data_IF_252899863277
#
_entry.id   IF_252899863277
#
_cell.length_a   1.000
_cell.length_b   1.000
_cell.length_c   1.000
_cell.angle_alpha   90.00
_cell.angle_beta   90.00
_cell.angle_gamma   90.00
#
_symmetry.space_group_name_H-M   'P 1'
#
loop_
_entity.id
_entity.type
_entity.pdbx_description
1 polymer ?
#
# COMPACT_ATOMS: atom_id res chain seq x y z
N UNK A 1 -13.00 7.82 -14.55
CA UNK A 1 -13.81 6.24 -13.95
C UNK A 1 -13.75 6.96 -12.87
N UNK A 2 -15.16 6.97 -12.12
CA UNK A 2 -15.27 7.35 -10.46
C UNK A 2 -14.88 6.06 -9.87
N UNK A 3 -14.40 6.51 -8.49
CA UNK A 3 -13.82 4.92 -7.76
C UNK A 3 -15.26 3.88 -7.44
N UNK A 4 -16.25 4.38 -7.52
CA UNK A 4 -17.13 3.45 -7.20
C UNK A 4 -17.68 2.76 -8.73
N UNK A 5 -17.09 3.31 -9.94
CA UNK A 5 -17.63 2.27 -10.57
C UNK A 5 -16.70 1.62 -11.12
N UNK A 6 -15.33 1.65 -10.27
CA UNK A 6 -13.85 0.65 -10.64
C UNK A 6 -14.05 -0.83 -9.70
N UNK A 7 -15.12 -0.42 -8.64
CA UNK A 7 -14.93 -0.90 -7.23
C UNK A 7 -16.24 -2.13 -8.06
N UNK A 8 -17.20 -1.84 -8.50
CA UNK A 8 -18.22 -2.63 -8.99
C UNK A 8 -17.58 -3.74 -10.31
N UNK A 9 -16.72 -2.90 -11.19
CA UNK A 9 -16.04 -3.73 -12.12
C UNK A 9 -15.44 -4.80 -12.01
N UNK A 10 -14.30 -4.21 -10.66
CA UNK A 10 -13.93 -5.39 -9.64
C UNK A 10 -14.61 -6.52 -9.13
N UNK A 11 -15.48 -6.15 -8.24
CA UNK A 11 -16.44 -7.30 -8.19
C UNK A 11 -16.94 -8.16 -9.42
N UNK A 12 -17.41 -7.90 -10.05
CA UNK A 12 -17.55 -8.29 -11.52
C UNK A 12 -16.68 -9.39 -11.40
N UNK A 13 -15.20 -8.94 -12.01
CA UNK A 13 -14.58 -9.42 -12.36
C UNK A 13 -13.74 -10.55 -11.29
N UNK A 14 -14.07 -10.81 -10.14
CA UNK A 14 -13.99 -11.38 -9.05
C UNK A 14 -15.04 -12.79 -9.30
N UNK A 15 -16.16 -12.66 -9.58
CA UNK A 15 -16.97 -13.02 -9.83
C UNK A 15 -17.16 -13.96 -11.00
N UNK A 16 -16.31 -13.57 -12.26
CA UNK A 16 -16.38 -13.85 -13.06
C UNK A 16 -14.83 -15.06 -13.52
N UNK A 17 -14.13 -14.84 -12.53
CA UNK A 17 -12.94 -15.66 -12.32
C UNK A 17 -11.83 -15.05 -13.07
N UNK A 18 -11.75 -14.03 -13.91
CA UNK A 18 -10.94 -13.09 -14.39
C UNK A 18 -10.08 -12.47 -13.22
N UNK A 19 -9.07 -12.93 -12.50
CA UNK A 19 -8.45 -12.61 -11.37
C UNK A 19 -7.07 -12.13 -11.96
N UNK A 20 -6.19 -12.12 -13.67
CA UNK A 20 -5.51 -11.09 -13.90
C UNK A 20 -6.16 -9.50 -14.13
N UNK A 21 -7.28 -9.74 -14.72
CA UNK A 21 -8.18 -8.41 -15.01
C UNK A 21 -8.68 -7.72 -13.94
N UNK A 22 -8.91 -8.53 -12.67
CA UNK A 22 -9.19 -7.81 -11.57
C UNK A 22 -7.57 -7.36 -10.40
N UNK A 23 -6.72 -8.12 -10.91
CA UNK A 23 -5.87 -7.62 -10.27
C UNK A 23 -5.27 -5.99 -10.68
N UNK A 24 -5.45 -6.29 -12.16
CA UNK A 24 -4.74 -4.60 -12.82
C UNK A 24 -6.11 -3.57 -12.00
N UNK A 25 -7.82 -4.13 -11.98
CA UNK A 25 -8.23 -2.87 -11.72
C UNK A 25 -7.94 -2.68 -10.04
N UNK A 26 -7.65 -3.81 -9.42
CA UNK A 26 -7.11 -3.71 -8.16
C UNK A 26 -6.08 -2.55 -7.46
N UNK A 27 -5.46 -2.62 -8.87
CA UNK A 27 -3.99 -1.47 -8.97
C UNK A 27 -4.30 -0.20 -9.00
N UNK A 28 -5.33 -0.36 -9.79
CA UNK A 28 -6.10 1.69 -10.71
C UNK A 28 -6.82 1.88 -9.35
N UNK A 29 -7.66 1.07 -8.19
CA UNK A 29 -8.40 1.44 -7.30
C UNK A 29 -7.08 1.96 -6.10
N UNK A 30 -6.27 0.86 -5.76
CA UNK A 30 -5.28 0.75 -4.68
C UNK A 30 -4.66 2.46 -4.98
N UNK A 31 -3.89 2.83 -6.26
CA UNK A 31 -3.68 4.16 -6.77
C UNK A 31 -4.42 5.71 -6.27
N UNK A 32 -5.43 5.44 -6.70
CA UNK A 32 -6.70 6.86 -6.16
C UNK A 32 -6.78 6.56 -4.88
N UNK A 33 -7.25 5.37 -4.49
CA UNK A 33 -7.02 5.61 -3.00
C UNK A 33 -5.55 6.08 -2.27
N UNK A 34 -4.50 5.83 -2.62
CA UNK A 34 -3.49 6.25 -2.22
C UNK A 34 -3.46 7.96 -2.62
N UNK A 35 -3.53 8.52 -3.81
CA UNK A 35 -3.83 9.71 -4.13
C UNK A 35 -4.25 10.62 -3.24
N UNK A 36 -5.71 9.66 -2.47
CA UNK A 36 -6.61 10.15 -1.98
C UNK A 36 -6.05 10.73 -0.26
N UNK A 37 -4.69 9.75 -0.04
CA UNK A 37 -4.65 9.21 1.53
C UNK A 37 -5.14 8.31 2.17
N UNK A 38 -5.86 7.87 1.36
CA UNK A 38 -6.33 6.49 2.33
C UNK A 38 -5.45 4.73 2.10
N UNK A 39 -4.44 5.21 2.65
CA UNK A 39 -3.42 3.86 2.36
C UNK A 39 -3.46 2.76 3.18
N UNK A 40 -4.66 3.01 4.05
CA UNK A 40 -5.43 1.64 5.21
C UNK A 40 -6.20 1.31 3.66
N UNK A 41 -7.02 1.49 3.12
CA UNK A 41 -7.53 0.83 2.04
C UNK A 41 -7.33 0.29 0.96
N UNK A 42 -5.93 1.05 0.53
CA UNK A 42 -5.50 0.53 -0.29
C UNK A 42 -5.03 -0.32 -0.33
N UNK A 43 -4.06 -0.54 0.74
CA UNK A 43 -3.30 -1.93 1.62
C UNK A 43 -4.11 -3.05 1.65
N UNK A 44 -5.57 -2.95 2.13
CA UNK A 44 -6.52 -3.68 2.22
C UNK A 44 -7.06 -4.56 1.35
N UNK A 45 -7.08 -3.64 0.33
CA UNK A 45 -7.40 -4.03 -0.99
C UNK A 45 -6.50 -5.25 -2.02
N UNK A 46 -5.15 -4.75 -1.95
CA UNK A 46 -4.53 -4.92 -2.50
C UNK A 46 -3.81 -6.63 -1.65
N UNK A 47 -3.98 -6.86 -0.64
CA UNK A 47 -3.16 -7.48 0.31
C UNK A 47 -5.06 -9.24 0.39
N UNK A 48 -6.21 -8.16 0.47
CA UNK A 48 -7.66 -9.23 -0.52
C UNK A 48 -7.09 -9.99 -1.61
N UNK A 49 -6.96 -9.17 -2.52
CA UNK A 49 -6.26 -9.34 -4.25
C UNK A 49 -5.30 -10.29 -3.95
N UNK A 50 -3.77 -10.23 -3.46
CA UNK A 50 -2.95 -10.91 -3.15
C UNK A 50 -3.42 -12.20 -2.53
N UNK A 51 -4.36 -12.34 -1.20
CA UNK A 51 -4.69 -14.12 -0.85
C UNK A 51 -5.53 -14.48 -2.01
N UNK A 52 -6.46 -13.83 -2.56
CA UNK A 52 -7.33 -14.43 -3.61
C UNK A 52 -5.97 -15.11 -4.82
N UNK A 53 -5.49 -14.32 -5.11
CA UNK A 53 -4.42 -14.79 -5.70
C UNK A 53 -3.41 -16.01 -5.29
N UNK A 54 -3.04 -15.91 -4.70
CA UNK A 54 -2.30 -16.76 -3.64
C UNK A 54 -2.99 -18.64 -3.76
N UNK A 55 -3.89 -17.83 -3.39
CA UNK A 55 -5.45 -19.20 -2.71
C UNK A 55 -5.37 -20.12 -4.04
N UNK A 56 -5.42 -19.17 -5.48
CA UNK A 56 -5.95 -20.39 -6.80
C UNK A 56 -4.56 -20.55 -7.42
N UNK A 57 -3.16 -20.12 -6.33
CA UNK A 57 -1.77 -20.50 -6.82
C UNK A 57 -1.40 -19.78 -8.34
N UNK A 58 -2.04 -18.44 -8.53
CA UNK A 58 -1.93 -18.07 -9.35
C UNK A 58 -0.59 -16.86 -9.82
N UNK A 59 0.17 -16.49 -10.63
CA UNK A 59 1.20 -15.81 -10.87
C UNK A 59 0.98 -14.07 -10.22
N UNK A 60 1.76 -13.88 -8.84
CA UNK A 60 1.07 -12.77 -8.35
C UNK A 60 1.87 -11.28 -9.41
N UNK A 61 1.61 -10.27 -9.54
CA UNK A 61 1.96 -9.35 -10.37
C UNK A 61 3.38 -8.83 -9.99
N UNK A 62 4.16 -8.58 -10.18
CA UNK A 62 5.74 -8.03 -8.85
C UNK A 62 5.12 -6.57 -8.79
N UNK A 63 4.70 -5.89 -9.52
CA UNK A 63 4.33 -4.31 -9.25
C UNK A 63 3.24 -4.31 -8.12
N UNK A 64 2.44 -5.06 -8.60
CA UNK A 64 1.62 -5.29 -7.28
C UNK A 64 2.04 -5.50 -5.63
N UNK A 65 2.99 -6.70 -5.75
CA UNK A 65 3.80 -6.99 -4.34
C UNK A 65 4.47 -5.77 -4.08
N UNK A 66 5.79 -5.47 -4.66
CA UNK A 66 6.13 -3.85 -4.33
C UNK A 66 5.18 -2.93 -4.18
N UNK A 67 4.23 -2.73 -4.61
CA UNK A 67 3.24 -1.60 -4.04
C UNK A 67 2.50 -2.04 -2.80
N UNK A 68 2.25 -3.19 -2.32
CA UNK A 68 1.69 -4.16 -0.85
C UNK A 68 2.71 -3.77 -0.36
N UNK A 69 3.87 -3.94 -0.40
CA UNK A 69 5.03 -3.30 0.69
C UNK A 69 5.57 -2.38 1.19
N UNK A 70 5.30 -1.45 0.26
CA UNK A 70 5.40 0.29 0.23
C UNK A 70 4.08 0.34 1.35
N UNK A 71 3.74 0.02 1.18
CA UNK A 71 2.04 0.24 2.06
C UNK A 71 1.77 -0.16 3.24
N UNK A 72 2.78 -1.45 3.39
CA UNK A 72 2.96 -2.07 4.59
C UNK A 72 4.15 -1.50 5.27
N UNK A 73 4.93 -0.99 5.10
CA UNK A 73 6.43 -0.42 5.17
C UNK A 73 5.32 0.82 6.17
N UNK A 74 4.95 1.77 5.35
CA UNK A 74 4.12 3.02 5.88
C UNK A 74 2.99 2.89 7.00
N UNK A 75 2.30 1.67 7.16
CA UNK A 75 1.24 1.16 7.69
C UNK A 75 1.73 0.71 9.05
N UNK A 76 3.25 0.09 9.23
CA UNK A 76 3.97 -0.42 10.63
C UNK A 76 4.42 0.63 11.30
N UNK A 77 5.00 1.44 10.52
CA UNK A 77 5.63 2.76 11.58
C UNK A 77 4.57 3.17 12.76
N UNK A 78 3.51 3.35 12.70
CA UNK A 78 2.78 3.94 14.04
C UNK A 78 2.35 2.62 15.01
N UNK A 79 2.53 1.36 14.83
CA UNK A 79 2.51 0.30 15.79
C UNK A 79 3.66 0.47 16.46
N UNK A 80 4.89 0.25 15.47
CA UNK A 80 6.56 -0.06 15.78
C UNK A 80 6.87 1.18 16.83
N UNK A 81 6.61 2.20 16.72
CA UNK A 81 6.95 3.63 17.33
C UNK A 81 5.94 3.45 18.77
N UNK A 82 4.85 2.66 18.54
CA UNK A 82 3.98 2.82 19.96
C UNK A 82 4.64 1.23 20.51
N UNK A 83 5.37 0.45 20.34
CA UNK A 83 5.92 -0.64 20.43
C UNK A 83 7.56 -0.44 21.25
N UNK A 84 7.70 1.14 21.41
CA UNK A 84 9.32 1.52 21.37
C UNK A 84 10.36 1.15 20.55
N UNK A 85 10.08 0.09 19.16
CA UNK A 85 10.79 -0.09 18.55
C UNK A 85 11.42 0.89 16.90
N UNK A 86 11.94 2.01 17.52
CA UNK A 86 12.05 3.21 16.72
C UNK A 86 13.10 2.95 15.94
N UNK A 87 14.00 1.80 15.86
CA UNK A 87 14.75 1.84 14.89
C UNK A 87 14.35 0.98 13.71
N UNK A 88 13.00 0.08 14.14
CA UNK A 88 12.60 -0.78 12.78
C UNK A 88 11.69 0.22 12.07
N UNK A 89 11.20 0.95 12.84
CA UNK A 89 10.08 2.36 12.83
C UNK A 89 11.35 3.19 11.42
N UNK A 90 12.11 3.95 12.27
CA UNK A 90 13.19 4.43 11.40
C UNK A 90 13.52 4.04 9.85
N UNK A 91 14.41 2.86 9.76
CA UNK A 91 14.63 2.01 8.76
C UNK A 91 13.17 1.88 7.89
N UNK A 92 12.17 1.29 8.53
CA UNK A 92 10.83 1.77 7.12
C UNK A 92 10.50 3.04 7.00
N UNK A 93 10.79 4.18 7.43
CA UNK A 93 10.57 5.22 7.02
C UNK A 93 11.53 6.12 6.16
N UNK A 94 12.96 4.97 6.23
CA UNK A 94 14.03 5.45 5.86
C UNK A 94 13.71 5.04 3.91
N UNK A 95 13.16 3.84 4.03
CA UNK A 95 12.79 2.83 2.87
C UNK A 95 11.64 3.89 1.93
N UNK A 96 10.54 5.06 2.62
CA UNK A 96 9.34 5.43 2.11
C UNK A 96 10.22 6.50 1.78
N UNK A 97 11.36 7.00 2.15
CA UNK A 97 11.68 8.77 2.02
C UNK A 97 12.78 8.63 1.05
N UNK A 98 13.14 7.70 0.67
CA UNK A 98 14.55 7.30 -0.24
C UNK A 98 13.59 7.40 -2.15
N UNK A 99 14.35 8.15 -2.86
CA UNK A 99 14.14 8.00 -4.04
C UNK A 99 12.54 8.74 -4.76
N UNK A 100 12.21 7.83 -5.51
CA UNK A 100 10.88 8.19 -6.15
C UNK A 100 9.98 7.39 -5.52
N UNK A 101 9.84 7.04 -4.22
CA UNK A 101 9.16 6.13 -3.34
C UNK A 101 7.97 7.16 -2.74
N UNK A 102 8.51 8.64 -2.27
CA UNK A 102 7.69 9.53 -1.96
C UNK A 102 6.66 10.06 -2.36
N UNK A 103 6.94 9.91 -3.91
CA UNK A 103 5.81 10.56 -4.99
C UNK A 103 4.48 9.71 -4.31
N UNK A 104 4.49 8.40 -4.45
CA UNK A 104 3.08 7.68 -3.77
C UNK A 104 2.43 8.34 -2.45
N UNK A 105 3.25 8.78 -1.52
CA UNK A 105 2.64 9.26 -0.34
C UNK A 105 2.68 11.30 -0.23
N UNK A 106 2.65 11.33 -1.41
CA UNK A 106 2.19 13.25 -1.38
C UNK A 106 1.67 13.50 -0.36
N UNK A 107 0.47 13.03 0.11
CA UNK A 107 -0.43 14.09 1.18
C UNK A 107 -0.08 13.96 2.72
N UNK A 108 0.58 12.90 2.81
CA UNK A 108 1.69 12.59 3.89
C UNK A 108 3.11 13.15 4.10
N UNK A 109 3.57 13.18 2.95
CA UNK A 109 4.87 13.54 2.70
C UNK A 109 5.78 14.48 3.39
N UNK A 110 5.19 15.20 3.73
CA UNK A 110 5.45 16.29 5.00
C UNK A 110 5.86 15.76 6.69
N UNK A 111 4.34 14.99 6.79
CA UNK A 111 4.42 14.14 7.87
C UNK A 111 5.00 12.73 8.38
N UNK A 112 5.33 12.55 7.07
CA UNK A 112 6.27 11.28 7.19
C UNK A 112 7.41 11.48 7.38
N UNK A 113 8.14 12.73 6.63
CA UNK A 113 9.28 13.32 7.01
C UNK A 113 9.81 13.30 8.30
N UNK A 114 9.21 14.07 8.65
CA UNK A 114 8.58 15.00 9.96
C UNK A 114 8.82 13.26 11.31
N UNK A 115 8.01 12.45 11.02
CA UNK A 115 8.10 11.28 11.58
C UNK A 115 9.40 10.58 11.76
N UNK A 116 10.07 10.52 10.19
CA UNK A 116 11.44 10.09 10.32
C UNK A 116 12.26 10.69 10.61
N UNK A 117 12.42 12.05 11.18
CA UNK A 117 13.21 12.81 11.92
C UNK A 117 13.49 12.32 13.30
N UNK A 118 12.01 12.64 13.59
CA UNK A 118 11.78 12.55 15.00
C UNK A 118 12.42 10.89 15.73
N UNK A 119 11.79 9.62 14.58
CA UNK A 119 12.47 8.68 15.24
C UNK A 119 14.04 8.20 15.11
N UNK A 120 14.31 8.56 13.79
CA UNK A 120 15.81 8.88 13.99
C UNK A 120 16.52 9.63 14.86
N UNK A 121 16.26 10.44 15.78
CA UNK A 121 16.47 11.02 16.70
C UNK A 121 16.58 10.59 18.46
N UNK A 122 15.25 9.48 18.31
CA UNK A 122 14.70 8.31 19.41
C UNK A 122 16.16 7.17 19.04
N UNK A 123 16.19 6.75 18.18
CA UNK A 123 17.13 5.30 17.58
C UNK A 123 18.42 5.78 18.35
#
# INVERSE_FOLDING_TARGET
MTTCQAQSIYKLHQVLGNYEESARIAMLIAKREQEEGRYKAAQSLLLKTYKDLDRLKMRIPREMWERLMLLQSYILVKPLAQLDEHVNAALLLKRICQGNVLQYFRKHAAQTLASAVIECMKS
#
